data_IF_120927350795
#
_entry.id   IF_120927350795
#
_cell.length_a   1.000
_cell.length_b   1.000
_cell.length_c   1.000
_cell.angle_alpha   90.00
_cell.angle_beta   90.00
_cell.angle_gamma   90.00
#
_symmetry.space_group_name_H-M   'P 1'
#
loop_
_entity.id
_entity.type
_entity.pdbx_description
1 polymer ?
#
# COMPACT_ATOMS: atom_id res chain seq x y z
N UNK A 1 18.22 1.49 -12.53
CA UNK A 1 17.72 3.23 -11.60
C UNK A 1 18.55 3.01 -10.23
N UNK A 2 18.58 2.21 -9.35
CA UNK A 2 19.16 2.05 -8.06
C UNK A 2 20.49 2.12 -7.49
N UNK A 3 21.46 1.88 -8.73
CA UNK A 3 22.74 2.93 -8.42
C UNK A 3 22.76 3.85 -8.95
N UNK A 4 22.19 4.63 -9.88
CA UNK A 4 22.04 5.52 -10.15
C UNK A 4 21.12 6.38 -9.06
N UNK A 5 20.21 6.60 -8.21
CA UNK A 5 19.76 7.01 -7.18
C UNK A 5 20.95 7.27 -5.94
N UNK A 6 21.52 6.21 -5.71
CA UNK A 6 22.41 5.55 -5.04
C UNK A 6 23.63 7.50 -5.06
N UNK A 7 24.52 7.24 -6.58
CA UNK A 7 25.47 7.67 -7.16
C UNK A 7 24.43 9.38 -7.03
N UNK A 8 23.48 9.57 -7.04
CA UNK A 8 23.23 10.99 -7.31
C UNK A 8 22.83 11.85 -6.30
N UNK A 9 22.75 10.91 -4.87
CA UNK A 9 22.25 10.74 -3.64
C UNK A 9 23.96 10.89 -3.00
N UNK A 10 25.08 10.56 -3.47
CA UNK A 10 26.46 10.32 -3.03
C UNK A 10 26.94 11.94 -3.75
N UNK A 11 26.76 12.14 -4.62
CA UNK A 11 27.49 13.17 -5.35
C UNK A 11 26.57 14.83 -5.15
N UNK A 12 25.56 14.41 -3.93
CA UNK A 12 24.60 15.65 -3.90
C UNK A 12 24.30 16.30 -5.10
N UNK A 13 23.76 15.73 -6.00
CA UNK A 13 22.80 16.10 -7.27
C UNK A 13 21.52 17.16 -7.04
N UNK A 14 21.13 17.61 -7.81
CA UNK A 14 20.15 18.35 -8.06
C UNK A 14 19.01 17.54 -7.02
N UNK A 15 18.14 17.58 -5.85
CA UNK A 15 17.04 17.25 -5.30
C UNK A 15 16.19 16.28 -6.15
N UNK A 16 15.81 17.29 -7.46
CA UNK A 16 14.80 16.65 -8.26
C UNK A 16 15.17 15.36 -9.11
N UNK A 17 16.53 15.34 -9.38
CA UNK A 17 17.28 14.08 -10.15
C UNK A 17 17.39 13.12 -8.94
N UNK A 18 17.81 13.72 -8.47
CA UNK A 18 17.56 12.21 -7.20
C UNK A 18 15.94 11.51 -6.52
N UNK A 19 15.22 12.63 -6.39
CA UNK A 19 13.62 11.87 -6.52
C UNK A 19 13.61 11.36 -7.26
N UNK A 20 13.27 11.97 -8.99
CA UNK A 20 12.77 10.80 -10.13
C UNK A 20 13.66 9.48 -10.23
N UNK A 21 14.75 9.73 -9.67
CA UNK A 21 15.86 8.50 -10.06
C UNK A 21 15.73 7.34 -8.96
N UNK A 22 15.08 7.77 -7.74
CA UNK A 22 14.72 6.97 -6.26
C UNK A 22 13.16 6.59 -6.83
N UNK A 23 12.49 7.34 -7.61
CA UNK A 23 11.11 6.81 -7.70
C UNK A 23 11.35 5.85 -8.82
N UNK A 24 11.90 5.91 -9.94
CA UNK A 24 12.14 5.11 -11.27
C UNK A 24 12.86 3.51 -10.47
N UNK A 25 13.62 4.00 -9.34
CA UNK A 25 14.07 2.45 -8.69
C UNK A 25 13.26 1.71 -7.70
N UNK A 26 12.49 2.47 -7.68
CA UNK A 26 11.45 1.64 -6.07
C UNK A 26 10.86 1.25 -7.36
N UNK A 27 10.30 1.15 -8.77
CA UNK A 27 9.27 0.59 -9.01
C UNK A 27 9.26 -0.91 -9.82
N UNK A 28 10.81 -1.39 -10.26
CA UNK A 28 10.76 -2.64 -10.23
C UNK A 28 10.92 -3.63 -8.81
N UNK A 29 11.29 -2.44 -8.08
CA UNK A 29 12.00 -3.06 -6.72
C UNK A 29 10.70 -3.84 -6.05
N UNK A 30 9.60 -2.63 -6.07
CA UNK A 30 8.16 -3.56 -5.29
C UNK A 30 7.41 -4.31 -6.24
N UNK A 31 8.18 -4.49 -7.86
CA UNK A 31 6.96 -5.49 -8.79
C UNK A 31 8.06 -6.67 -8.35
N UNK A 32 9.56 -6.80 -8.28
CA UNK A 32 10.53 -8.20 -7.16
C UNK A 32 9.64 -8.25 -6.00
N UNK A 33 9.38 -7.45 -5.12
CA UNK A 33 9.14 -8.09 -4.21
C UNK A 33 7.22 -8.46 -3.73
N UNK A 34 6.94 -8.04 -4.78
CA UNK A 34 5.71 -8.74 -5.13
C UNK A 34 5.55 -10.06 -5.68
N UNK A 35 6.56 -10.25 -7.01
CA UNK A 35 6.98 -11.29 -7.40
C UNK A 35 7.29 -12.25 -6.45
N UNK A 36 8.31 -12.00 -5.56
CA UNK A 36 8.92 -12.64 -4.50
C UNK A 36 8.06 -13.56 -3.70
N UNK A 37 6.94 -12.32 -3.35
CA UNK A 37 5.92 -12.41 -2.32
C UNK A 37 4.75 -13.62 -2.70
N UNK A 38 4.41 -13.64 -4.08
CA UNK A 38 3.78 -15.04 -4.99
C UNK A 38 4.58 -16.31 -5.18
N UNK A 39 5.64 -15.91 -5.47
CA UNK A 39 6.60 -17.04 -5.25
C UNK A 39 6.31 -17.99 -4.00
N UNK A 40 6.51 -17.17 -2.56
CA UNK A 40 6.78 -17.53 -1.35
C UNK A 40 5.34 -18.19 -1.11
N UNK A 41 4.15 -17.29 -1.28
CA UNK A 41 2.68 -18.07 -1.43
C UNK A 41 2.30 -19.73 -1.51
N UNK A 42 2.87 -19.29 -2.61
CA UNK A 42 2.84 -21.38 -3.31
C UNK A 42 3.51 -22.00 -2.60
N UNK A 43 4.08 -21.79 -1.75
CA UNK A 43 5.26 -23.08 -0.81
C UNK A 43 3.96 -23.47 0.48
N UNK A 44 3.01 -22.25 1.03
CA UNK A 44 2.46 -22.23 2.05
C UNK A 44 1.11 -22.54 1.69
N UNK A 45 0.65 -23.01 2.65
CA UNK A 45 -1.22 -23.04 2.41
C UNK A 45 -1.90 -22.34 2.48
N UNK A 46 -2.79 -21.77 1.54
CA UNK A 46 -4.04 -20.44 1.17
C UNK A 46 -4.04 -19.95 2.37
N UNK A 47 -4.26 -20.09 3.51
CA UNK A 47 -4.67 -19.38 4.63
C UNK A 47 -3.05 -18.76 4.93
N UNK A 48 -2.22 -19.35 5.24
CA UNK A 48 -1.08 -18.48 5.29
C UNK A 48 -0.72 -17.83 4.04
N UNK A 49 -0.73 -18.22 2.94
CA UNK A 49 -0.46 -17.32 1.90
C UNK A 49 -1.19 -15.97 1.41
N UNK A 50 -2.43 -16.14 2.14
CA UNK A 50 -2.90 -15.30 2.21
C UNK A 50 -2.65 -14.25 3.05
N UNK A 51 -2.27 -14.17 4.17
CA UNK A 51 -1.60 -13.44 5.35
C UNK A 51 -0.24 -12.87 4.98
N UNK A 52 0.68 -13.94 4.21
CA UNK A 52 2.32 -13.47 3.51
C UNK A 52 1.78 -12.20 2.13
N UNK A 53 1.11 -12.51 1.77
CA UNK A 53 0.32 -11.69 0.63
C UNK A 53 0.26 -10.42 0.99
N UNK A 54 -1.09 -10.43 1.87
CA UNK A 54 -1.09 -9.30 2.41
C UNK A 54 -0.57 -8.18 3.25
N UNK A 55 0.93 -8.97 3.98
CA UNK A 55 1.93 -8.58 5.14
C UNK A 55 2.96 -7.82 3.85
N UNK A 56 3.08 -8.82 2.64
CA UNK A 56 4.24 -8.52 1.98
C UNK A 56 4.11 -7.57 0.55
N UNK A 57 2.75 -7.70 0.13
CA UNK A 57 2.55 -7.39 -1.06
C UNK A 57 2.22 -5.55 -1.32
N UNK A 58 1.93 -5.00 0.14
CA UNK A 58 2.07 -3.53 0.48
C UNK A 58 3.71 -3.40 1.47
N UNK A 59 4.35 -4.41 1.03
CA UNK A 59 5.87 -3.95 1.85
C UNK A 59 6.39 -3.03 1.22
N UNK A 60 6.84 -2.37 0.33
CA UNK A 60 7.30 -1.38 -0.16
C UNK A 60 6.69 0.01 0.24
N UNK A 61 5.13 0.18 -0.16
CA UNK A 61 4.87 1.50 0.75
C UNK A 61 4.96 1.44 2.54
N UNK A 62 4.84 0.19 2.90
CA UNK A 62 5.53 0.17 4.44
C UNK A 62 6.75 0.80 4.83
N UNK A 63 7.51 0.64 3.69
CA UNK A 63 8.58 0.57 4.25
C UNK A 63 9.11 2.34 3.49
N UNK A 64 8.41 2.57 2.70
CA UNK A 64 8.38 4.24 2.22
C UNK A 64 7.55 5.45 3.97
N UNK A 65 6.58 4.36 4.29
CA UNK A 65 5.97 5.23 4.84
C UNK A 65 6.79 5.62 6.38
N UNK A 66 7.32 3.88 6.68
CA UNK A 66 8.09 4.19 7.87
C UNK A 66 9.56 4.72 7.75
N UNK A 67 10.06 4.75 6.48
CA UNK A 67 11.50 5.59 6.61
C UNK A 67 10.73 7.55 6.21
N UNK A 68 9.76 7.68 6.28
CA UNK A 68 9.23 9.10 6.21
C UNK A 68 8.86 9.54 7.46
N UNK A 69 8.35 8.12 8.40
CA UNK A 69 8.04 8.75 9.97
C UNK A 69 9.33 9.17 10.33
N UNK A 70 9.88 8.35 10.29
CA UNK A 70 11.28 8.47 11.28
C UNK A 70 12.25 9.58 10.67
N UNK A 71 11.89 10.09 9.20
CA UNK A 71 12.88 11.57 9.03
C UNK A 71 11.67 12.65 9.61
N UNK A 72 10.68 12.14 10.43
CA UNK A 72 9.77 13.37 11.10
C UNK A 72 8.98 13.81 9.89
N UNK A 73 8.61 13.26 8.60
CA UNK A 73 7.89 13.44 7.60
C UNK A 73 6.89 13.27 7.56
N UNK A 74 5.94 13.59 8.60
CA UNK A 74 4.37 12.79 9.22
C UNK A 74 2.82 13.45 8.05
N UNK A 75 3.54 14.89 7.50
CA UNK A 75 2.32 15.29 6.08
C UNK A 75 2.70 14.14 5.08
N UNK A 76 3.79 13.66 4.90
CA UNK A 76 4.20 12.68 3.66
C UNK A 76 3.69 11.51 3.77
N UNK A 77 3.64 10.76 4.76
CA UNK A 77 2.95 9.98 5.31
C UNK A 77 1.63 9.83 5.73
N UNK A 78 0.89 10.82 6.20
CA UNK A 78 -0.52 11.11 5.71
C UNK A 78 -1.29 11.46 4.65
N UNK A 79 -0.17 12.29 3.64
CA UNK A 79 -0.38 12.14 2.31
C UNK A 79 -0.37 11.04 1.39
N UNK A 80 0.30 10.38 1.83
CA UNK A 80 1.01 8.97 0.66
C UNK A 80 -0.40 7.85 1.41
N UNK A 81 -0.63 7.64 2.53
CA UNK A 81 -1.36 6.68 2.67
C UNK A 81 -3.02 7.40 2.45
N UNK A 82 -3.71 8.35 2.35
CA UNK A 82 -4.90 8.90 1.65
C UNK A 82 -4.72 8.47 0.38
N UNK A 83 -3.12 8.70 -0.31
CA UNK A 83 -3.47 8.86 -1.54
C UNK A 83 -3.43 7.53 -2.21
N UNK A 84 -3.37 6.47 -1.39
CA UNK A 84 -2.52 5.03 -1.95
C UNK A 84 -4.22 4.81 -1.55
N UNK A 85 -5.43 4.96 -0.80
CA UNK A 85 -6.60 4.52 -0.39
C UNK A 85 -7.23 5.14 -1.69
N UNK A 86 -7.16 6.71 -2.01
CA UNK A 86 -7.52 6.62 -3.10
C UNK A 86 -7.57 6.39 -4.92
N UNK A 87 -5.84 6.14 -4.62
CA UNK A 87 -5.53 5.86 -6.20
C UNK A 87 -5.73 3.87 -6.00
N UNK A 88 -5.91 3.37 -5.11
CA UNK A 88 -6.15 1.95 -5.70
C UNK A 88 -8.07 2.13 -5.85
N UNK A 89 -8.46 3.01 -5.26
CA UNK A 89 -10.67 2.50 -5.45
C UNK A 89 -10.63 3.64 -6.78
N UNK A 90 -10.17 4.41 -6.90
CA UNK A 90 -10.71 5.25 -7.98
C UNK A 90 -9.71 5.39 -9.34
N UNK A 91 -8.18 5.29 -9.35
CA UNK A 91 -7.42 5.29 -9.98
C UNK A 91 -7.45 3.76 -10.66
N UNK A 92 -6.65 2.73 -9.74
CA UNK A 92 -6.31 1.40 -10.22
C UNK A 92 -7.81 0.70 -10.74
N UNK A 93 -8.45 1.28 -9.85
CA UNK A 93 -10.08 0.42 -10.35
C UNK A 93 -10.98 0.74 -11.41
N UNK A 94 -10.69 2.09 -11.70
CA UNK A 94 -11.04 3.20 -13.02
C UNK A 94 -10.15 2.90 -14.14
N UNK A 95 -9.11 2.38 -14.14
CA UNK A 95 -8.35 2.03 -15.37
C UNK A 95 -8.30 0.83 -15.66
N UNK A 96 -8.46 -0.37 -14.28
CA UNK A 96 -8.71 -1.61 -14.64
C UNK A 96 -10.25 -1.95 -15.21
N UNK A 97 -11.33 -1.10 -15.31
CA UNK A 97 -12.78 -1.07 -15.58
C UNK A 97 -12.43 -0.43 -17.36
N UNK A 98 -11.55 0.45 -17.07
CA UNK A 98 -11.48 0.64 -18.53
C UNK A 98 -10.74 0.11 -19.79
N UNK A 99 -9.54 -0.36 -19.01
CA UNK A 99 -8.57 -1.42 -19.89
C UNK A 99 -9.05 -2.81 -20.31
N UNK A 100 -9.48 -3.41 -19.03
CA UNK A 100 -10.79 -4.55 -18.73
C UNK A 100 -11.87 -4.69 -19.89
N UNK A 101 -12.67 -3.45 -19.51
CA UNK A 101 -13.68 -3.29 -20.57
C UNK A 101 -13.77 -2.73 -22.28
N UNK A 102 -12.39 -2.46 -22.39
CA UNK A 102 -12.15 -2.09 -23.81
C UNK A 102 -12.57 -2.98 -25.14
N UNK A 103 -12.39 -4.13 -24.67
CA UNK A 103 -12.74 -5.17 -25.99
C UNK A 103 -13.97 -6.22 -25.39
N UNK A 104 -15.01 -5.58 -24.58
CA UNK A 104 -15.78 -6.69 -23.85
C UNK A 104 -17.09 -5.71 -23.14
N UNK A 105 -18.67 -5.77 -23.51
CA UNK A 105 -19.17 -4.85 -23.50
C UNK A 105 -19.67 -4.62 -21.87
N UNK A 106 -19.17 -6.00 -20.99
CA UNK A 106 -19.73 -6.16 -19.40
C UNK A 106 -18.21 -6.81 -19.00
N UNK A 107 -18.36 -6.73 -17.60
CA UNK A 107 -17.36 -7.12 -16.58
C UNK A 107 -18.36 -7.70 -15.68
N UNK A 108 -17.81 -8.86 -15.32
CA UNK A 108 -18.83 -9.63 -14.22
C UNK A 108 -17.94 -9.84 -13.39
N UNK A 109 -18.21 -9.55 -11.83
CA UNK A 109 -17.85 -9.63 -10.70
C UNK A 109 -18.56 -10.45 -9.75
N UNK A 110 -18.20 -10.91 -8.80
CA UNK A 110 -18.83 -11.03 -7.49
C UNK A 110 -19.28 -10.52 -6.33
N UNK A 111 -20.54 -9.95 -6.50
CA UNK A 111 -21.15 -8.86 -5.79
C UNK A 111 -20.90 -8.74 -4.17
N UNK A 112 -20.88 -10.08 -3.82
CA UNK A 112 -21.42 -10.72 -2.60
C UNK A 112 -19.38 -9.80 -1.56
N UNK A 113 -18.33 -10.19 -2.64
CA UNK A 113 -17.13 -10.08 -2.30
C UNK A 113 -16.61 -8.78 -2.50
N UNK A 114 -17.33 -7.76 -3.13
CA UNK A 114 -17.41 -6.43 -3.53
C UNK A 114 -17.80 -5.69 -2.48
N UNK A 115 -19.12 -6.41 -1.90
CA UNK A 115 -19.97 -5.13 -1.36
C UNK A 115 -19.07 -5.71 0.14
N UNK A 116 -18.85 -6.78 0.69
CA UNK A 116 -18.32 -7.08 1.81
C UNK A 116 -17.34 -5.86 2.13
N UNK A 117 -16.17 -6.39 1.23
CA UNK A 117 -15.11 -4.94 1.19
C UNK A 117 -15.58 -3.91 1.14
N UNK A 118 -16.45 -2.92 0.65
CA UNK A 118 -17.34 -1.95 0.53
C UNK A 118 -17.52 -1.32 1.62
N UNK A 119 -18.45 -2.26 2.38
CA UNK A 119 -18.52 -2.24 3.95
C UNK A 119 -17.38 -1.86 4.68
N UNK A 120 -16.47 -2.83 4.38
CA UNK A 120 -15.25 -2.42 5.33
C UNK A 120 -14.28 -1.68 4.85
N UNK A 121 -14.48 -0.99 3.97
CA UNK A 121 -13.66 0.65 3.48
C UNK A 121 -14.82 1.26 4.03
N UNK A 122 -15.99 1.99 4.33
CA UNK A 122 -16.87 2.08 4.61
C UNK A 122 -16.55 2.72 6.20
N UNK A 123 -16.42 1.45 7.01
CA UNK A 123 -16.18 1.38 8.16
C UNK A 123 -14.61 1.97 8.52
N UNK A 124 -13.92 1.91 7.57
CA UNK A 124 -12.18 2.26 7.72
C UNK A 124 -12.50 3.69 7.73
N UNK A 125 -13.00 4.28 6.50
CA UNK A 125 -12.68 5.64 6.45
C UNK A 125 -13.42 6.71 7.29
N UNK A 126 -14.76 6.05 7.73
CA UNK A 126 -15.40 6.64 9.00
C UNK A 126 -14.28 6.73 10.09
N UNK A 127 -14.04 5.35 10.27
CA UNK A 127 -12.56 5.54 11.70
C UNK A 127 -11.65 6.95 11.07
N UNK A 128 -11.33 6.95 10.14
CA UNK A 128 -10.25 8.01 9.80
C UNK A 128 -10.54 8.91 9.88
N UNK A 129 -12.04 9.30 9.53
CA UNK A 129 -12.14 11.12 9.27
C UNK A 129 -12.51 11.07 11.20
N UNK A 130 -12.79 10.21 12.13
CA UNK A 130 -13.33 10.71 13.66
C UNK A 130 -12.25 11.83 14.07
N UNK A 131 -10.96 11.21 13.97
CA UNK A 131 -10.04 12.30 14.59
C UNK A 131 -10.08 13.63 14.08
N UNK A 132 -10.02 13.60 12.48
CA UNK A 132 -9.84 14.89 12.00
C UNK A 132 -11.10 15.92 12.19
N UNK A 133 -12.43 15.34 12.77
CA UNK A 133 -13.46 15.88 13.50
C UNK A 133 -12.82 16.56 14.54
N UNK A 134 -12.75 15.30 15.03
CA UNK A 134 -12.37 16.19 16.72
C UNK A 134 -11.48 16.81 16.99
N UNK A 135 -10.38 17.11 15.71
CA UNK A 135 -9.15 17.87 15.88
C UNK A 135 -9.75 18.86 15.50
N UNK A 136 -10.69 19.54 14.50
CA UNK A 136 -11.21 20.75 14.37
C UNK A 136 -12.01 21.18 14.97
N UNK A 137 -12.92 20.48 16.07
CA UNK A 137 -13.92 20.75 16.84
C UNK A 137 -13.43 21.21 18.11
N UNK A 138 -12.09 20.97 18.93
CA UNK A 138 -11.06 21.37 20.03
C UNK A 138 -10.28 22.57 19.48
N UNK A 139 -9.93 22.67 18.75
CA UNK A 139 -9.29 23.93 18.54
C UNK A 139 -7.99 23.88 18.58
N UNK A 140 -7.04 22.37 18.31
CA UNK A 140 -5.62 22.46 18.24
C UNK A 140 -4.95 22.52 19.98
N UNK A 141 -6.04 23.25 21.24
CA UNK A 141 -5.66 23.30 22.51
C UNK A 141 -5.70 21.91 23.51
N UNK A 142 -5.65 20.75 22.85
CA UNK A 142 -4.98 19.19 23.37
C UNK A 142 -4.74 18.44 22.32
N UNK A 143 -3.37 18.78 22.17
CA UNK A 143 -2.87 17.74 21.06
C UNK A 143 -2.50 16.33 21.73
N UNK A 144 -2.52 16.19 23.27
CA UNK A 144 -2.13 15.02 23.95
C UNK A 144 -3.75 14.38 23.66
N UNK A 145 -4.89 14.89 23.78
CA UNK A 145 -6.06 14.68 23.32
C UNK A 145 -6.38 13.84 22.69
N UNK A 146 -6.47 14.21 20.71
CA UNK A 146 -6.17 13.54 19.77
C UNK A 146 -5.46 12.67 19.04
N UNK A 147 -3.94 13.12 19.92
CA UNK A 147 -2.92 11.60 19.58
C UNK A 147 -3.72 10.46 20.57
N UNK A 148 -4.18 10.37 21.75
CA UNK A 148 -4.51 9.48 22.65
C UNK A 148 -5.99 8.69 21.89
N UNK A 149 -6.33 9.46 21.02
CA UNK A 149 -7.82 8.79 20.36
C UNK A 149 -7.54 8.18 18.95
N UNK A 150 -6.46 8.75 18.54
CA UNK A 150 -5.87 8.31 17.33
C UNK A 150 -5.16 7.09 17.81
N UNK A 151 -4.50 6.81 19.01
CA UNK A 151 -4.32 5.23 19.68
C UNK A 151 -5.46 4.38 19.55
N UNK A 152 -6.44 4.92 20.61
CA UNK A 152 -7.66 4.47 20.76
C UNK A 152 -8.40 3.18 19.42
N UNK A 153 -8.38 4.44 18.17
CA UNK A 153 -9.09 3.84 16.98
C UNK A 153 -8.07 3.23 16.38
N UNK A 154 -6.53 3.66 16.42
CA UNK A 154 -5.82 2.53 15.78
C UNK A 154 -5.76 1.06 16.45
N UNK A 155 -6.26 1.02 17.40
CA UNK A 155 -6.32 -0.25 18.41
C UNK A 155 -7.44 -1.01 17.62
N UNK A 156 -8.73 -0.49 17.54
CA UNK A 156 -9.92 -0.69 17.27
C UNK A 156 -9.83 -1.36 15.60
N UNK A 157 -9.38 -0.20 14.72
CA UNK A 157 -8.47 -0.86 13.55
C UNK A 157 -8.05 -1.74 13.31
N UNK A 158 -7.16 -1.99 13.87
CA UNK A 158 -6.25 -3.15 13.70
C UNK A 158 -6.90 -4.20 14.02
N UNK A 159 -7.56 -4.95 15.45
CA UNK A 159 -8.49 -5.53 16.15
C UNK A 159 -9.75 -5.75 14.56
N UNK A 160 -10.19 -5.01 13.87
CA UNK A 160 -11.44 -5.08 13.03
C UNK A 160 -10.57 -5.68 11.34
N UNK A 161 -8.89 -5.83 11.37
CA UNK A 161 -8.43 -6.18 10.74
C UNK A 161 -8.04 -7.66 10.68
N UNK A 162 -8.13 -7.90 11.92
CA UNK A 162 -7.52 -9.53 12.24
C UNK A 162 -8.68 -10.25 12.51
N UNK A 163 -10.20 -9.34 12.83
CA UNK A 163 -11.23 -10.11 12.64
C UNK A 163 -11.47 -10.35 11.23
N UNK A 164 -11.51 -9.54 10.28
CA UNK A 164 -11.23 -9.64 8.46
C UNK A 164 -10.46 -10.93 7.79
N UNK A 165 -9.77 -10.57 8.24
CA UNK A 165 -8.53 -12.03 7.96
C UNK A 165 -9.16 -13.32 8.21
N UNK A 166 -9.82 -13.00 9.86
CA UNK A 166 -10.28 -14.04 10.49
C UNK A 166 -11.46 -14.63 9.86
N UNK A 167 -12.14 -13.83 9.23
CA UNK A 167 -13.47 -13.85 8.03
C UNK A 167 -12.81 -14.46 7.37
N UNK A 168 -12.18 -13.97 6.53
CA UNK A 168 -11.66 -14.30 4.96
C UNK A 168 -10.71 -15.55 4.68
N UNK A 169 -10.05 -15.74 5.54
CA UNK A 169 -9.14 -16.96 5.59
C UNK A 169 -9.71 -18.09 6.35
N UNK A 170 -11.22 -17.71 6.77
CA UNK A 170 -10.96 -19.25 7.93
C UNK A 170 -12.82 -19.44 7.42
N UNK A 171 -13.89 -18.55 8.71
CA UNK A 171 -14.87 -18.71 8.38
C UNK A 171 -15.61 -18.31 6.80
N UNK A 172 -15.41 -17.68 5.82
CA UNK A 172 -16.09 -17.51 4.50
C UNK A 172 -14.68 -18.02 3.16
N UNK A 173 -13.90 -18.69 4.12
CA UNK A 173 -12.87 -19.05 2.74
C UNK A 173 -13.52 -19.15 1.55
N UNK A 174 -14.63 -19.68 1.18
CA UNK A 174 -15.54 -20.08 -0.26
C UNK A 174 -16.21 -18.90 -0.32
N UNK A 175 -16.04 -17.36 0.22
CA UNK A 175 -16.74 -16.53 -0.52
C UNK A 175 -15.61 -15.25 -1.37
N UNK A 176 -14.08 -15.94 -0.54
CA UNK A 176 -12.69 -14.86 -0.58
C UNK A 176 -12.06 -15.71 -1.94
N UNK A 177 -12.56 -17.37 -1.76
CA UNK A 177 -11.92 -17.77 -2.41
C UNK A 177 -12.30 -17.50 -4.50
N UNK A 178 -11.95 -16.87 -5.16
CA UNK A 178 -12.34 -16.48 -6.35
C UNK A 178 -11.96 -17.88 -6.85
N UNK A 179 -13.36 -17.97 -7.77
CA UNK A 179 -13.57 -18.97 -9.00
C UNK A 179 -12.50 -19.12 -9.73
N UNK A 180 -11.52 -19.00 -9.34
CA UNK A 180 -9.60 -19.20 -9.90
C UNK A 180 -8.98 -19.33 -8.76
N UNK A 181 -9.52 -20.57 -7.28
CA UNK A 181 -8.29 -21.87 -7.33
C UNK A 181 -8.12 -22.85 -8.49
N UNK A 182 -8.75 -22.35 -9.60
CA UNK A 182 -8.41 -23.10 -11.56
C UNK A 182 -6.75 -22.41 -11.88
N UNK A 183 -6.25 -22.90 -12.22
CA UNK A 183 -4.74 -22.92 -12.78
C UNK A 183 -4.35 -21.17 -13.78
N UNK A 184 -5.12 -20.76 -13.72
CA UNK A 184 -5.12 -19.74 -14.73
C UNK A 184 -4.16 -18.30 -13.93
N UNK A 185 -3.72 -18.14 -12.96
CA UNK A 185 -2.43 -18.12 -12.57
C UNK A 185 -1.44 -19.23 -13.18
N UNK A 186 -0.84 -19.37 -14.48
CA UNK A 186 0.14 -19.95 -14.86
C UNK A 186 0.94 -20.35 -13.29
N UNK A 187 0.73 -21.30 -12.58
CA UNK A 187 1.85 -21.63 -12.30
C UNK A 187 3.66 -20.81 -12.22
N UNK A 188 4.12 -20.21 -11.75
CA UNK A 188 4.98 -19.89 -12.66
C UNK A 188 6.28 -20.70 -13.01
N UNK A 189 6.19 -20.66 -14.57
CA UNK A 189 6.84 -22.18 -15.32
C UNK A 189 8.00 -22.74 -14.33
N UNK A 190 8.81 -21.87 -13.97
CA UNK A 190 9.52 -22.08 -12.50
C UNK A 190 8.95 -21.84 -11.61
N UNK A 191 8.49 -22.44 -10.28
CA UNK A 191 8.40 -21.63 -9.12
C UNK A 191 10.11 -21.31 -8.00
N UNK A 192 10.11 -20.14 -7.77
CA UNK A 192 11.63 -20.39 -6.74
C UNK A 192 11.42 -21.10 -5.66
N UNK A 193 12.93 -21.29 -5.40
CA UNK A 193 12.77 -22.21 -4.20
C UNK A 193 12.18 -21.29 -2.83
N UNK A 194 11.56 -21.63 -1.89
CA UNK A 194 11.62 -21.02 -0.69
C UNK A 194 12.70 -20.25 -0.18
N UNK A 195 13.90 -20.57 -0.21
CA UNK A 195 15.13 -19.89 -0.06
C UNK A 195 15.44 -18.50 -1.03
N UNK A 196 14.92 -18.94 -2.24
CA UNK A 196 15.19 -17.55 -3.40
C UNK A 196 13.96 -16.76 -3.26
N UNK A 197 12.77 -17.01 -3.35
CA UNK A 197 12.03 -16.19 -2.68
C UNK A 197 12.38 -14.94 -1.61
N UNK A 198 12.59 -15.63 -0.04
CA UNK A 198 13.09 -15.02 0.91
C UNK A 198 14.26 -14.15 0.39
N UNK A 199 15.14 -14.40 -0.27
CA UNK A 199 16.47 -13.62 -0.44
C UNK A 199 16.05 -12.48 -1.57
N UNK A 200 15.44 -12.79 -2.19
CA UNK A 200 14.76 -11.73 -3.59
C UNK A 200 14.38 -10.59 -2.23
N UNK A 201 13.06 -10.86 -1.68
CA UNK A 201 12.37 -10.62 -0.93
C UNK A 201 12.81 -9.27 0.21
N UNK A 202 14.15 -9.71 0.69
CA UNK A 202 14.95 -9.42 1.93
C UNK A 202 15.54 -8.53 1.36
N UNK A 203 16.41 -8.94 0.04
CA UNK A 203 17.52 -7.87 -0.62
C UNK A 203 16.41 -6.56 -1.42
N UNK A 204 15.43 -6.80 -1.66
CA UNK A 204 14.60 -5.76 -2.31
C UNK A 204 14.25 -4.90 -1.58
N UNK A 205 13.70 -5.65 -0.08
CA UNK A 205 13.48 -4.41 1.00
C UNK A 205 14.59 -3.81 1.45
N UNK A 206 15.79 -4.04 1.37
CA UNK A 206 16.92 -3.74 1.85
C UNK A 206 16.78 -2.42 0.98
N UNK A 207 17.11 -2.57 -0.55
CA UNK A 207 17.38 -1.86 -1.67
C UNK A 207 15.82 -0.48 -1.35
N UNK A 208 15.01 -1.23 -1.53
CA UNK A 208 13.81 0.06 -1.04
C UNK A 208 14.15 0.54 0.18
N UNK A 209 14.76 0.11 1.21
CA UNK A 209 14.68 1.18 2.32
C UNK A 209 15.86 2.06 2.02
N UNK A 210 17.31 2.10 1.51
CA UNK A 210 18.07 2.51 0.95
C UNK A 210 17.49 3.88 0.02
N UNK A 211 16.83 3.53 -0.69
CA UNK A 211 16.58 3.84 -2.08
C UNK A 211 15.33 5.02 -1.16
N UNK A 212 14.51 4.46 -0.28
CA UNK A 212 13.67 5.40 0.67
C UNK A 212 13.80 6.75 1.06
N UNK A 213 15.06 6.36 1.40
CA UNK A 213 15.87 7.42 2.47
C UNK A 213 16.23 8.33 1.49
N UNK A 214 16.86 8.41 0.38
CA UNK A 214 16.88 9.24 -1.09
C UNK A 214 15.70 10.05 -1.16
N UNK A 215 14.87 9.41 -1.78
CA UNK A 215 12.89 9.41 -1.55
C UNK A 215 12.64 10.42 -0.70
N UNK A 216 12.87 10.53 0.34
CA UNK A 216 12.24 11.02 1.53
C UNK A 216 12.85 11.94 1.87
N UNK A 217 14.13 12.39 1.83
CA UNK A 217 14.87 13.48 2.06
C UNK A 217 14.80 14.49 0.79
N UNK A 218 15.21 13.46 -0.73
CA UNK A 218 14.51 14.76 -1.85
C UNK A 218 13.19 15.37 -2.12
N UNK A 219 11.51 14.59 -1.94
CA UNK A 219 10.92 14.93 -2.33
C UNK A 219 10.52 16.22 -2.07
N UNK A 220 10.91 17.10 -0.87
CA UNK A 220 10.43 18.44 -0.19
C UNK A 220 10.57 19.48 -1.62
N UNK A 221 12.50 19.48 -1.59
CA UNK A 221 13.18 19.97 -2.68
C UNK A 221 12.67 19.65 -4.34
N UNK A 222 12.34 18.71 -4.02
CA UNK A 222 11.58 18.11 -5.40
C UNK A 222 10.52 18.65 -5.62
N UNK A 223 9.68 18.71 -4.89
CA UNK A 223 8.18 19.48 -4.75
C UNK A 223 8.36 20.99 -5.27
N UNK A 224 9.37 21.95 -4.24
CA UNK A 224 9.25 23.25 -4.53
C UNK A 224 9.97 22.94 -5.94
N UNK A 225 10.88 22.71 -6.50
CA UNK A 225 11.16 22.77 -7.89
C UNK A 225 10.75 23.19 -8.77
N UNK A 226 9.75 21.53 -8.75
CA UNK A 226 8.52 21.79 -9.83
C UNK A 226 7.20 22.54 -9.64
N UNK A 227 7.14 23.14 -8.51
CA UNK A 227 6.13 24.02 -8.11
C UNK A 227 4.71 22.99 -7.61
N UNK A 228 5.01 22.33 -6.88
CA UNK A 228 4.15 20.74 -6.57
C UNK A 228 4.15 20.81 -4.61
N UNK A 229 2.60 20.95 -4.43
CA UNK A 229 3.10 21.39 -2.73
C UNK A 229 3.11 19.53 -2.36
N UNK A 230 3.81 19.68 -1.12
CA UNK A 230 4.32 18.70 -0.11
C UNK A 230 3.17 17.59 -0.40
N UNK A 231 1.54 18.16 -0.10
CA UNK A 231 0.38 17.11 -0.13
C UNK A 231 0.02 16.71 -1.27
N UNK A 232 0.62 17.32 -2.80
CA UNK A 232 0.07 16.55 -4.07
C UNK A 232 1.11 15.56 -3.91
N UNK A 233 2.40 15.96 -3.27
CA UNK A 233 4.11 14.96 -3.73
C UNK A 233 3.17 13.54 -2.99
N UNK A 234 3.14 13.89 -1.19
CA UNK A 234 2.77 12.46 -0.95
C UNK A 234 1.16 11.71 -1.60
N UNK A 235 0.25 12.48 -1.41
CA UNK A 235 -1.31 11.74 -2.29
C UNK A 235 -0.92 11.44 -3.54
N UNK A 236 -0.29 11.73 -4.68
CA UNK A 236 -0.17 11.60 -5.97
C UNK A 236 1.13 10.64 -6.20
N UNK A 237 2.26 11.41 -5.90
CA UNK A 237 3.60 10.70 -6.67
C UNK A 237 4.30 9.47 -5.45
N UNK A 238 4.05 9.54 -4.20
CA UNK A 238 4.52 9.29 -3.24
C UNK A 238 3.62 7.52 -3.39
N UNK A 239 2.43 8.00 -3.01
CA UNK A 239 1.21 7.03 -3.48
C UNK A 239 1.21 5.95 -4.48
N UNK A 240 1.82 6.28 -5.22
CA UNK A 240 1.90 5.91 -7.07
C UNK A 240 3.00 4.81 -7.10
N UNK A 241 4.21 5.45 -6.47
CA UNK A 241 5.53 4.57 -6.29
C UNK A 241 5.41 3.48 -5.40
N UNK A 242 5.03 3.96 -4.23
CA UNK A 242 4.58 2.20 -2.98
C UNK A 242 3.86 1.70 -3.60
N UNK A 243 3.10 1.68 -4.86
CA UNK A 243 1.69 0.62 -4.19
C UNK A 243 1.69 0.51 -6.45
N UNK A 244 2.59 0.69 -7.30
CA UNK A 244 2.66 0.60 -8.41
C UNK A 244 2.67 -0.71 -9.33
N UNK A 245 3.49 -1.97 -8.18
CA UNK A 245 3.76 -3.31 -8.16
C UNK A 245 1.96 -3.83 -8.37
N UNK A 246 1.28 -3.59 -7.58
CA UNK A 246 -0.27 -3.69 -7.27
C UNK A 246 -1.16 -3.42 -8.26
N UNK A 247 -1.00 -2.12 -8.86
CA UNK A 247 -1.38 -1.00 -9.61
C UNK A 247 -1.38 -2.06 -10.97
N UNK A 248 -0.02 -2.17 -11.95
CA UNK A 248 0.08 -2.87 -12.69
C UNK A 248 -0.62 -4.27 -12.62
N UNK A 249 -0.44 -5.04 -11.10
CA UNK A 249 -1.43 -6.80 -11.62
C UNK A 249 -3.00 -6.39 -11.61
N UNK A 250 -3.17 -5.85 -10.98
CA UNK A 250 -4.67 -5.25 -11.27
C UNK A 250 -5.55 -4.87 -12.21
N UNK A 251 -4.45 -4.33 -13.58
CA UNK A 251 -4.81 -3.61 -14.57
C UNK A 251 -4.69 -4.78 -14.81
N UNK A 252 -3.60 -5.49 -15.15
CA UNK A 252 -3.01 -6.73 -16.52
C UNK A 252 -4.04 -8.01 -16.20
N UNK A 253 -4.18 -7.63 -14.87
CA UNK A 253 -5.81 -9.32 -14.27
C UNK A 253 -7.14 -9.15 -14.78
N UNK A 254 -7.40 -7.27 -14.85
CA UNK A 254 -8.39 -6.61 -15.36
C UNK A 254 -9.09 -6.85 -17.02
N UNK A 255 -8.02 -6.66 -17.68
CA UNK A 255 -7.45 -7.12 -19.21
C UNK A 255 -7.65 -8.31 -19.71
N UNK A 256 -7.16 -9.40 -18.82
CA UNK A 256 -7.49 -10.90 -19.05
C UNK A 256 -8.98 -11.41 -18.82
N UNK A 257 -9.64 -10.17 -18.24
CA UNK A 257 -11.21 -10.63 -17.73
C UNK A 257 -11.57 -10.89 -16.50
N UNK A 258 -10.51 -10.76 -15.60
CA UNK A 258 -10.55 -11.58 -14.23
C UNK A 258 -10.82 -10.32 -13.55
N UNK A 259 -11.72 -9.60 -13.16
CA UNK A 259 -12.29 -8.28 -12.57
C UNK A 259 -12.58 -8.50 -11.23
N UNK A 260 -12.57 -9.93 -11.06
CA UNK A 260 -12.70 -10.22 -9.78
C UNK A 260 -11.86 -9.95 -8.75
N UNK A 261 -10.11 -10.52 -9.56
CA UNK A 261 -9.00 -10.64 -8.95
C UNK A 261 -8.75 -8.86 -8.86
N UNK A 262 -8.96 -8.11 -10.26
CA UNK A 262 -8.51 -6.94 -9.75
C UNK A 262 -9.21 -5.83 -9.06
N UNK A 263 -10.57 -5.78 -8.44
CA UNK A 263 -11.08 -5.64 -7.50
C UNK A 263 -10.61 -6.53 -5.87
N UNK A 264 -9.99 -7.07 -6.03
CA UNK A 264 -9.97 -7.88 -5.11
C UNK A 264 -8.83 -7.16 -4.19
N UNK A 265 -7.32 -7.16 -5.25
CA UNK A 265 -6.39 -6.59 -5.23
C UNK A 265 -6.72 -4.99 -4.50
N UNK A 266 -7.46 -4.12 -5.40
CA UNK A 266 -7.34 -3.06 -4.90
C UNK A 266 -8.13 -2.63 -4.19
N UNK A 267 -9.52 -3.35 -3.68
CA UNK A 267 -10.15 -3.26 -2.09
C UNK A 267 -9.26 -4.11 -0.98
N UNK A 268 -8.43 -4.89 -1.37
CA UNK A 268 -7.81 -5.31 -0.27
C UNK A 268 -6.35 -4.39 -0.01
N UNK A 269 -5.95 -4.58 -0.83
CA UNK A 269 -4.90 -3.23 -0.32
C UNK A 269 -5.23 -2.19 0.38
N UNK A 270 -6.41 -1.22 -0.02
CA UNK A 270 -7.47 0.11 0.44
C UNK A 270 -7.13 -0.27 1.61
N UNK A 271 -7.94 -1.90 2.15
CA UNK A 271 -8.39 -1.97 3.17
C UNK A 271 -7.26 -2.38 4.52
N UNK A 272 -5.86 -2.77 3.82
CA UNK A 272 -5.21 -3.21 4.65
C UNK A 272 -4.43 -1.87 4.99
N UNK A 273 -4.25 -1.09 3.94
CA UNK A 273 -3.60 0.49 4.53
C UNK A 273 -4.70 0.98 5.30
N UNK A 274 -5.79 1.24 5.48
CA UNK A 274 -6.72 1.82 6.43
C UNK A 274 -6.99 1.26 7.20
N UNK A 275 -6.72 -0.02 7.50
CA UNK A 275 -7.30 -0.66 8.87
C UNK A 275 -6.06 -1.40 9.32
N UNK A 276 -5.06 -1.06 9.05
CA UNK A 276 -3.93 -1.90 9.42
C UNK A 276 -2.32 -0.94 8.98
N UNK A 277 -1.74 -0.61 7.90
CA UNK A 277 -0.84 0.28 7.76
C UNK A 277 -0.45 1.48 8.15
N UNK A 278 -2.28 2.33 8.57
CA UNK A 278 -2.29 3.70 9.32
C UNK A 278 -2.51 3.49 10.80
N UNK A 279 -3.09 2.94 10.80
CA UNK A 279 -2.98 2.27 12.64
C UNK A 279 -1.27 2.03 13.16
N UNK A 280 -1.07 1.41 12.50
CA UNK A 280 0.62 0.74 12.86
C UNK A 280 1.57 2.25 12.65
N UNK A 281 1.69 2.86 11.59
CA UNK A 281 2.00 3.84 11.64
C UNK A 281 1.89 5.00 12.93
N UNK A 282 0.82 4.89 13.32
CA UNK A 282 0.52 5.58 14.36
C UNK A 282 1.18 5.13 16.00
N UNK A 283 1.17 3.88 16.04
CA UNK A 283 1.80 3.21 16.88
C UNK A 283 3.11 3.10 17.19
N UNK A 284 3.85 3.11 15.73
CA UNK A 284 4.76 3.23 15.71
C UNK A 284 5.87 4.90 16.22
N UNK A 285 5.03 5.50 15.50
CA UNK A 285 5.00 7.07 15.88
C UNK A 285 5.05 7.46 17.23
N UNK A 286 4.45 6.74 18.26
CA UNK A 286 4.40 7.36 19.64
C UNK A 286 5.30 6.24 20.24
N UNK A 287 5.58 5.47 19.45
CA UNK A 287 7.19 4.13 20.24
C UNK A 287 8.43 5.42 20.02
N UNK A 288 8.65 5.66 18.48
CA UNK A 288 9.55 6.82 18.02
C UNK A 288 9.51 8.17 18.77
N UNK A 289 8.72 8.60 19.62
CA UNK A 289 8.61 9.95 19.84
C UNK A 289 8.44 10.63 18.57
N UNK A 290 7.86 10.46 17.13
CA UNK A 290 7.41 11.16 16.02
C UNK A 290 6.02 11.29 16.60
N UNK A 291 5.03 11.61 17.00
CA UNK A 291 3.88 11.39 17.29
C UNK A 291 2.85 11.53 15.57
N UNK A 292 2.04 10.71 15.11
CA UNK A 292 1.73 10.79 13.77
C UNK A 292 0.18 10.62 14.65
N UNK A 293 -0.58 11.34 14.05
CA UNK A 293 -1.91 11.62 14.27
C UNK A 293 -2.79 11.06 12.51
N UNK A 294 -4.26 10.76 12.84
CA UNK A 294 -5.28 10.26 12.27
C UNK A 294 -5.87 11.19 11.65
N UNK A 295 -5.50 12.57 11.80
CA UNK A 295 -6.11 13.50 11.20
C UNK A 295 -5.79 14.70 9.88
#
# INVERSE_FOLDING_TARGET
MVPVSIILGLVHASPTWVFLASCLAILPLAGLMGEATEHLTHHVGPGVGGLVNASFGNAAELIIAFIALRAGETEIVKASLTGSIIGNILMVLGVAMLLGGWKRKELVFNRLAAESGSSMMVLAVVSLVIPAIYAQGTGHQRPKSVESISLDISFVLILTYAASLFFSLKTHKPLFASEGEDPAEEPPARPWSVRASLLVLVAAAALVGVVSELLVHAVDAAGHALGLGKVFMGVVVVALVGNAAEHSTAILVAMKGKMDLALGIAMGSSMQIALFVAPALVIAGHLMGTPLGLE
#
